data_IF_771002415951
#
_entry.id   IF_771002415951
#
_cell.length_a   1.000
_cell.length_b   1.000
_cell.length_c   1.000
_cell.angle_alpha   90.00
_cell.angle_beta   90.00
_cell.angle_gamma   90.00
#
_symmetry.space_group_name_H-M   'P 1'
#
loop_
_entity.id
_entity.type
_entity.pdbx_description
1 polymer ?
#
# COMPACT_ATOMS: atom_id res chain seq x y z
N UNK A 1 12.65 28.09 -6.30
CA UNK A 1 12.61 28.05 -5.31
C UNK A 1 12.95 26.74 -4.55
N UNK A 2 13.84 27.36 -3.56
CA UNK A 2 14.47 25.92 -2.97
C UNK A 2 13.15 25.39 -2.15
N UNK A 3 12.91 23.99 -2.23
CA UNK A 3 11.66 22.66 -1.46
C UNK A 3 12.10 23.37 -0.24
N UNK A 4 10.98 22.73 0.60
CA UNK A 4 10.85 22.47 1.78
C UNK A 4 11.01 20.78 2.36
N UNK A 5 11.54 20.37 3.65
CA UNK A 5 11.76 19.04 4.15
C UNK A 5 10.84 19.04 5.20
N UNK A 6 9.75 18.27 5.20
CA UNK A 6 9.61 17.53 6.67
C UNK A 6 8.96 16.41 6.79
N UNK A 7 9.26 15.41 7.69
CA UNK A 7 9.37 14.23 8.21
C UNK A 7 8.42 13.51 8.51
N UNK A 8 7.95 12.44 8.81
CA UNK A 8 6.88 11.80 9.06
C UNK A 8 6.89 10.25 9.22
N UNK A 9 6.36 9.89 10.05
CA UNK A 9 6.62 8.26 10.20
C UNK A 9 5.91 7.61 9.12
N UNK A 10 4.42 8.13 8.87
CA UNK A 10 3.92 7.47 7.57
C UNK A 10 3.31 8.59 6.77
N UNK A 11 3.52 8.11 5.40
CA UNK A 11 2.49 9.85 4.22
C UNK A 11 1.74 8.84 3.79
N UNK A 12 0.61 9.13 3.52
CA UNK A 12 -0.45 8.57 2.71
C UNK A 12 -1.12 9.02 1.99
N UNK A 13 -0.71 8.37 0.27
CA UNK A 13 -1.02 9.53 -0.90
C UNK A 13 -2.68 8.77 -1.68
N UNK A 14 -3.40 9.93 -1.02
CA UNK A 14 -4.61 9.53 -1.55
C UNK A 14 -5.89 9.84 -0.25
N UNK A 15 -6.87 10.39 -0.42
CA UNK A 15 -7.87 10.59 0.75
C UNK A 15 -9.21 10.16 0.51
N UNK A 16 -9.11 8.74 -0.26
CA UNK A 16 -10.26 7.98 -0.13
C UNK A 16 -10.73 7.02 0.55
N UNK A 17 -11.92 6.30 0.96
CA UNK A 17 -12.15 5.13 1.99
C UNK A 17 -10.76 4.12 2.55
N UNK A 18 -9.86 4.21 1.70
CA UNK A 18 -8.68 3.19 2.09
C UNK A 18 -7.79 3.96 2.50
N UNK A 19 -7.01 5.14 2.43
CA UNK A 19 -6.06 6.10 2.52
C UNK A 19 -6.79 6.97 4.03
N UNK A 20 -8.30 7.24 4.15
CA UNK A 20 -8.41 7.27 5.34
C UNK A 20 -8.73 6.65 6.63
N UNK A 21 -8.90 4.93 6.03
CA UNK A 21 -8.84 3.77 6.78
C UNK A 21 -7.28 3.99 7.92
N UNK A 22 -6.65 3.65 6.75
CA UNK A 22 -4.80 3.61 7.01
C UNK A 22 -4.73 4.49 8.03
N UNK A 23 -5.12 6.19 7.51
CA UNK A 23 -4.88 7.34 8.39
C UNK A 23 -5.34 7.41 9.87
N UNK A 24 -6.04 6.34 10.16
CA UNK A 24 -7.23 5.84 11.31
C UNK A 24 -6.39 5.27 12.13
N UNK A 25 -6.15 4.04 11.70
CA UNK A 25 -5.17 2.83 12.10
C UNK A 25 -3.70 3.80 12.61
N UNK A 26 -3.34 4.40 11.63
CA UNK A 26 -1.72 4.96 11.92
C UNK A 26 -1.77 5.96 13.14
N UNK A 27 -2.34 6.49 12.85
CA UNK A 27 -2.89 7.71 14.09
C UNK A 27 -3.54 7.19 15.51
N UNK A 28 -4.26 5.94 15.23
CA UNK A 28 -4.18 4.88 16.69
C UNK A 28 -2.95 4.87 17.08
N UNK A 29 -2.06 4.01 16.32
CA UNK A 29 -0.76 3.55 16.83
C UNK A 29 -0.13 5.05 16.83
N UNK A 30 -0.51 6.02 17.27
CA UNK A 30 0.53 7.30 17.60
C UNK A 30 1.90 7.38 16.56
N UNK A 31 1.49 7.30 14.92
CA UNK A 31 2.53 7.58 14.13
C UNK A 31 2.41 8.96 14.02
N UNK A 32 3.23 9.65 14.01
CA UNK A 32 3.09 10.73 12.97
C UNK A 32 2.73 10.98 11.37
N UNK A 33 1.56 10.64 11.06
CA UNK A 33 0.97 10.59 10.03
C UNK A 33 0.61 11.88 8.89
N UNK A 34 1.07 12.21 8.19
CA UNK A 34 0.37 12.54 6.74
C UNK A 34 -0.56 12.18 5.98
N UNK A 35 -1.70 12.61 5.61
CA UNK A 35 -2.53 12.07 4.61
C UNK A 35 -2.64 13.42 3.33
N UNK A 36 -2.47 12.93 2.75
CA UNK A 36 -1.86 13.91 0.91
C UNK A 36 -3.51 13.74 0.12
N UNK A 37 -3.98 14.52 0.03
CA UNK A 37 -5.29 13.88 -1.09
C UNK A 37 -4.95 15.53 -2.64
N UNK A 38 -5.24 15.38 -3.58
CA UNK A 38 -5.37 16.00 -4.26
C UNK A 38 -6.38 17.39 -4.30
N UNK A 39 -7.35 16.61 -4.21
CA UNK A 39 -8.83 17.14 -4.77
C UNK A 39 -10.03 17.02 -3.78
N UNK A 40 -10.73 16.55 -3.63
CA UNK A 40 -11.86 16.24 -2.65
C UNK A 40 -11.53 15.08 -1.53
N UNK A 41 -11.28 15.41 -0.07
CA UNK A 41 -11.52 14.15 0.93
C UNK A 41 -12.76 12.99 0.26
N UNK A 42 -12.43 11.55 0.49
CA UNK A 42 -13.84 10.34 0.13
C UNK A 42 -13.46 9.86 -1.26
N UNK A 43 -12.93 10.40 -2.16
CA UNK A 43 -12.82 9.74 -3.36
C UNK A 43 -13.88 10.13 -3.87
N UNK A 44 -13.99 8.60 -4.72
CA UNK A 44 -15.02 8.66 -5.62
C UNK A 44 -16.28 8.14 -4.76
N UNK A 45 -16.25 7.82 -3.60
CA UNK A 45 -17.78 7.97 -2.88
C UNK A 45 -18.23 8.83 -2.42
N UNK A 46 -17.23 9.56 -2.40
CA UNK A 46 -18.19 11.45 -2.93
C UNK A 46 -18.84 11.24 -3.98
N UNK A 47 -19.37 10.69 -5.12
CA UNK A 47 -20.28 11.01 -5.87
C UNK A 47 -21.16 10.50 -5.99
N UNK A 48 -21.81 9.05 -4.97
CA UNK A 48 -22.75 8.75 -4.96
C UNK A 48 -23.71 9.03 -3.82
N UNK A 49 -25.10 9.68 -4.39
CA UNK A 49 -26.22 10.24 -3.94
C UNK A 49 -26.57 9.41 -2.44
N UNK A 50 -26.32 7.97 -2.36
CA UNK A 50 -26.77 6.93 -1.74
C UNK A 50 -25.80 5.70 -1.57
N UNK A 51 -25.25 5.54 -0.36
CA UNK A 51 -24.70 3.79 -0.58
C UNK A 51 -25.41 3.43 0.58
N UNK A 52 -25.73 2.00 0.02
CA UNK A 52 -27.12 1.32 0.34
C UNK A 52 -26.13 0.13 1.03
N UNK A 53 -24.98 -0.32 0.66
CA UNK A 53 -24.43 -1.22 0.63
C UNK A 53 -23.00 -1.31 1.56
N UNK A 54 -22.96 -0.21 2.46
CA UNK A 54 -21.97 -0.41 3.54
C UNK A 54 -22.46 -0.58 4.77
N UNK A 55 -22.23 -1.63 5.67
CA UNK A 55 -22.52 -2.35 7.16
C UNK A 55 -22.58 -1.31 8.08
N UNK A 56 -23.20 -1.27 8.59
CA UNK A 56 -23.39 -0.39 9.59
C UNK A 56 -24.59 1.04 9.90
N UNK A 57 -25.20 0.59 8.87
CA UNK A 57 -25.51 2.30 7.69
C UNK A 57 -26.99 1.67 7.33
N UNK A 58 -27.99 1.38 8.26
CA UNK A 58 -29.13 0.58 7.89
C UNK A 58 -30.26 1.34 7.21
N UNK A 59 -30.23 3.30 7.00
CA UNK A 59 -30.86 4.62 6.99
C UNK A 59 -30.04 4.90 5.70
N UNK A 60 -30.36 5.60 4.44
CA UNK A 60 -30.14 6.18 3.39
C UNK A 60 -28.77 7.03 4.15
N UNK A 61 -27.76 6.98 3.49
CA UNK A 61 -25.99 7.50 4.00
C UNK A 61 -25.88 8.20 2.40
N UNK A 62 -25.39 9.32 2.25
CA UNK A 62 -24.89 9.80 1.24
C UNK A 62 -23.34 9.45 1.23
N UNK A 63 -22.67 9.06 0.12
CA UNK A 63 -21.11 8.59 -0.18
C UNK A 63 -20.33 9.88 0.61
N UNK A 64 -21.11 11.59 0.14
CA UNK A 64 -20.12 12.50 1.12
C UNK A 64 -20.30 12.36 2.55
N UNK A 65 -21.46 12.24 3.19
CA UNK A 65 -21.46 12.30 4.47
C UNK A 65 -20.45 10.94 5.00
N UNK A 66 -20.91 9.77 4.70
CA UNK A 66 -20.02 8.95 5.19
C UNK A 66 -18.60 9.25 4.86
N UNK A 67 -18.22 9.98 3.92
CA UNK A 67 -16.83 9.90 4.16
C UNK A 67 -15.94 10.89 4.68
N UNK A 68 -17.33 12.29 5.01
CA UNK A 68 -16.84 13.43 6.21
C UNK A 68 -16.46 12.23 7.45
N UNK A 69 -17.42 11.39 8.07
CA UNK A 69 -17.29 10.61 8.72
C UNK A 69 -15.73 9.85 9.24
N UNK A 70 -15.37 9.37 7.76
CA UNK A 70 -13.98 8.62 7.99
C UNK A 70 -12.73 9.95 8.44
N UNK A 71 -12.99 11.58 7.80
CA UNK A 71 -12.32 12.84 8.00
C UNK A 71 -12.33 12.49 9.39
N UNK A 72 -13.91 12.96 10.04
CA UNK A 72 -13.52 13.09 11.02
C UNK A 72 -13.00 12.62 12.19
N UNK A 73 -12.91 10.83 11.78
CA UNK A 73 -12.23 9.83 13.00
C UNK A 73 -10.84 10.10 12.13
N UNK A 74 -10.23 10.14 11.17
CA UNK A 74 -8.51 10.58 11.26
C UNK A 74 -7.95 11.87 11.65
N UNK A 75 -8.71 12.73 11.54
CA UNK A 75 -8.56 13.92 12.85
C UNK A 75 -8.84 14.02 14.37
N UNK A 76 -9.58 13.30 14.48
CA UNK A 76 -9.53 12.28 16.02
C UNK A 76 -8.43 12.01 16.38
N UNK A 77 -7.79 10.88 15.93
CA UNK A 77 -6.44 10.65 16.51
C UNK A 77 -5.50 11.33 15.69
N UNK A 78 -5.46 12.74 15.27
CA UNK A 78 -4.35 13.45 15.17
C UNK A 78 -4.11 13.20 13.74
N UNK A 79 -4.27 13.05 12.97
CA UNK A 79 -3.64 12.53 11.41
C UNK A 79 -4.04 14.31 10.58
N UNK A 80 -2.42 14.40 10.31
CA UNK A 80 -2.51 15.50 9.72
C UNK A 80 -3.34 15.43 7.73
N UNK A 81 -3.82 16.25 7.36
CA UNK A 81 -4.68 16.05 6.00
C UNK A 81 -4.09 17.02 5.03
N UNK A 82 -3.82 17.24 3.97
CA UNK A 82 -3.18 18.50 3.27
C UNK A 82 -4.15 18.37 1.67
N UNK A 83 -4.83 18.93 1.16
CA UNK A 83 -4.51 18.95 0.25
C UNK A 83 -3.76 19.84 -0.88
N UNK A 84 -2.88 18.66 -1.44
CA UNK A 84 -1.67 19.38 -2.51
C UNK A 84 -2.11 17.80 -3.49
N UNK A 85 -1.19 18.20 -4.72
CA UNK A 85 -1.15 17.19 -5.58
C UNK A 85 0.42 16.65 -5.47
N UNK A 86 0.47 15.11 -5.21
CA UNK A 86 2.06 14.84 -5.29
C UNK A 86 2.47 13.86 -6.57
N UNK A 87 3.87 15.01 -6.67
CA UNK A 87 4.48 14.76 -8.20
C UNK A 87 5.17 14.18 -8.78
N UNK A 88 6.14 13.45 -7.24
CA UNK A 88 7.15 12.60 -7.92
C UNK A 88 7.10 12.07 -6.54
N UNK A 89 7.29 10.64 -6.22
CA UNK A 89 7.92 9.23 -5.50
C UNK A 89 9.44 8.90 -5.51
N UNK A 90 10.48 9.39 -4.27
CA UNK A 90 12.18 8.34 -4.62
C UNK A 90 11.48 7.46 -2.89
N UNK A 91 11.34 5.93 -3.95
CA UNK A 91 11.04 5.03 -2.56
C UNK A 91 12.24 3.88 -2.28
N UNK A 92 13.00 4.54 -1.63
CA UNK A 92 13.82 4.44 -1.25
C UNK A 92 14.08 3.17 0.39
N UNK A 93 14.31 1.75 0.35
CA UNK A 93 13.82 1.24 1.55
C UNK A 93 15.29 1.84 2.59
N UNK A 94 16.19 1.61 2.30
CA UNK A 94 17.97 2.13 3.33
C UNK A 94 17.76 3.62 3.58
N UNK A 95 17.13 4.39 2.27
CA UNK A 95 17.70 6.34 3.02
C UNK A 95 16.26 6.69 3.30
N UNK A 96 15.30 6.05 3.26
CA UNK A 96 13.38 6.47 3.29
C UNK A 96 12.96 6.66 2.40
N UNK A 97 11.93 6.96 1.93
CA UNK A 97 11.16 7.64 1.18
C UNK A 97 11.02 8.77 1.12
N UNK A 98 10.84 9.28 -0.24
CA UNK A 98 10.45 10.40 -0.17
C UNK A 98 8.95 11.14 -0.83
N UNK A 99 8.75 11.69 -1.04
CA UNK A 99 6.98 11.94 -1.28
C UNK A 99 6.98 13.57 -1.91
N UNK A 100 6.81 13.97 -2.64
CA UNK A 100 7.38 15.55 -3.26
C UNK A 100 6.51 15.76 -4.01
N UNK A 101 5.90 17.11 -3.52
CA UNK A 101 5.01 17.99 -4.21
C UNK A 101 4.94 19.39 -4.63
N UNK A 102 4.68 20.21 -5.15
CA UNK A 102 5.07 21.51 -5.23
C UNK A 102 6.16 22.10 -4.56
N UNK A 103 5.72 22.07 -3.81
CA UNK A 103 6.57 23.26 -2.48
C UNK A 103 7.06 22.56 -1.44
N UNK A 104 7.05 21.27 -1.28
CA UNK A 104 7.78 20.74 0.08
C UNK A 104 7.85 19.15 -0.34
N UNK A 105 9.05 18.34 0.20
CA UNK A 105 9.14 16.81 -0.02
C UNK A 105 9.00 16.59 1.53
N UNK A 106 8.35 15.26 1.28
CA UNK A 106 7.78 14.73 2.96
C UNK A 106 9.05 13.25 2.71
N UNK A 107 10.11 13.24 3.62
CA UNK A 107 10.61 12.13 3.98
C UNK A 107 9.93 10.98 5.04
N UNK A 108 9.40 9.93 4.60
CA UNK A 108 8.67 8.77 5.46
C UNK A 108 9.52 7.74 5.95
N UNK A 109 9.27 6.88 6.34
CA UNK A 109 9.28 5.43 7.24
C UNK A 109 9.00 4.86 6.32
N UNK A 110 7.81 4.92 5.83
CA UNK A 110 6.65 4.66 5.14
C UNK A 110 5.52 5.04 4.21
N UNK A 111 5.86 4.74 3.18
CA UNK A 111 4.44 5.05 2.22
C UNK A 111 3.13 4.18 1.82
N UNK A 112 2.15 4.79 2.51
CA UNK A 112 1.35 3.71 1.79
C UNK A 112 0.05 4.68 0.53
N UNK A 113 0.13 4.19 -0.12
CA UNK A 113 -0.54 4.33 -1.74
C UNK A 113 -1.86 4.04 -1.92
N UNK A 114 -2.69 5.08 -1.44
CA UNK A 114 -4.48 4.48 -1.93
C UNK A 114 -4.95 5.45 -2.68
N UNK A 115 -4.28 5.84 -4.11
CA UNK A 115 -4.57 7.15 -5.11
C UNK A 115 -6.00 6.86 -5.92
N UNK A 116 -6.42 5.02 -5.61
CA UNK A 116 -7.71 4.73 -6.23
C UNK A 116 -7.84 4.66 -7.98
N UNK A 117 -8.65 4.90 -8.69
CA UNK A 117 -8.78 4.74 -10.07
C UNK A 117 -9.62 5.79 -10.24
N UNK A 118 -9.88 5.81 -11.61
CA UNK A 118 -11.44 7.21 -12.26
C UNK A 118 -11.89 5.91 -13.13
N UNK A 119 -12.75 6.56 -13.20
CA UNK A 119 -13.42 5.88 -14.74
C UNK A 119 -13.09 6.11 -15.70
N UNK A 120 -12.99 5.56 -17.45
CA UNK A 120 -13.12 5.70 -18.42
C UNK A 120 -13.64 6.30 -18.50
N UNK A 121 -13.67 7.15 -19.76
CA UNK A 121 -14.57 8.44 -19.94
C UNK A 121 -14.99 7.65 -21.76
N UNK A 122 -14.41 7.03 -22.40
CA UNK A 122 -14.44 6.89 -23.77
C UNK A 122 -14.74 5.28 -23.66
N UNK A 123 -15.32 4.67 -24.78
CA UNK A 123 -15.96 3.09 -24.92
C UNK A 123 -14.97 2.38 -25.11
N UNK A 124 -15.11 1.27 -25.42
CA UNK A 124 -14.26 -0.29 -26.01
C UNK A 124 -15.42 -0.62 -27.17
N UNK A 125 -14.80 -0.42 -28.71
CA UNK A 125 -15.54 -0.98 -29.55
C UNK A 125 -15.07 -2.03 -30.09
N UNK A 126 -16.28 -2.71 -30.33
CA UNK A 126 -16.39 -4.09 -30.93
C UNK A 126 -17.26 -3.96 -32.21
N UNK A 127 -17.04 -5.02 -33.28
CA UNK A 127 -17.61 -6.00 -34.07
C UNK A 127 -19.54 -6.15 -33.79
N UNK A 128 -20.63 -5.91 -34.24
CA UNK A 128 -21.77 -6.29 -33.74
C UNK A 128 -21.65 -7.85 -33.27
N UNK A 129 -22.44 -8.08 -32.31
CA UNK A 129 -22.18 -9.17 -31.92
C UNK A 129 -21.51 -9.89 -30.95
N UNK A 130 -20.28 -8.70 -30.96
CA UNK A 130 -19.14 -9.23 -29.99
C UNK A 130 -18.96 -8.78 -28.55
N UNK A 131 -19.00 -8.94 -27.23
CA UNK A 131 -19.21 -8.86 -26.55
C UNK A 131 -18.22 -9.25 -25.70
N UNK A 132 -17.45 -8.17 -24.91
CA UNK A 132 -16.47 -8.79 -23.29
C UNK A 132 -17.31 -9.17 -22.27
N UNK A 133 -18.18 -10.19 -22.27
CA UNK A 133 -18.82 -10.49 -21.47
C UNK A 133 -18.81 -12.05 -21.80
N UNK A 134 -19.00 -13.06 -20.79
CA UNK A 134 -19.27 -14.29 -21.13
C UNK A 134 -20.56 -14.79 -21.77
N UNK A 135 -20.31 -15.78 -22.58
CA UNK A 135 -21.51 -15.89 -23.50
C UNK A 135 -22.78 -16.19 -23.00
N UNK A 136 -23.14 -16.87 -21.85
CA UNK A 136 -24.55 -16.99 -21.12
C UNK A 136 -25.06 -15.68 -21.02
N UNK A 137 -24.18 -14.99 -19.99
CA UNK A 137 -24.89 -13.05 -19.84
C UNK A 137 -25.00 -12.53 -21.72
N UNK A 138 -24.18 -12.78 -22.53
CA UNK A 138 -24.41 -12.13 -23.67
C UNK A 138 -25.92 -12.99 -24.38
N UNK A 139 -26.20 -14.41 -24.09
CA UNK A 139 -27.42 -14.90 -24.68
C UNK A 139 -28.53 -14.44 -24.15
N UNK A 140 -28.27 -14.02 -22.52
CA UNK A 140 -29.50 -13.49 -22.18
C UNK A 140 -29.26 -12.30 -22.56
N UNK A 141 -28.76 -11.49 -22.23
CA UNK A 141 -29.19 -9.86 -22.53
C UNK A 141 -29.73 -9.45 -23.73
N UNK A 142 -29.44 -10.06 -25.08
CA UNK A 142 -29.44 -10.48 -26.09
C UNK A 142 -30.96 -10.30 -26.80
N UNK A 143 -31.36 -11.61 -25.96
CA UNK A 143 -32.78 -12.25 -25.68
C UNK A 143 -33.78 -11.37 -25.03
N UNK A 144 -33.63 -10.37 -24.29
CA UNK A 144 -34.23 -9.51 -23.18
C UNK A 144 -34.98 -8.60 -23.83
N UNK A 145 -36.04 -8.82 -24.26
CA UNK A 145 -36.86 -7.37 -25.33
C UNK A 145 -37.26 -6.45 -24.49
N UNK A 146 -36.72 -6.15 -23.37
CA UNK A 146 -36.33 -4.87 -22.75
C UNK A 146 -35.40 -4.52 -23.30
N UNK A 147 -34.10 -5.14 -23.58
CA UNK A 147 -32.66 -4.28 -23.92
C UNK A 147 -33.02 -3.74 -25.50
N UNK A 148 -32.36 -3.14 -25.81
CA UNK A 148 -31.67 -2.89 -27.31
C UNK A 148 -29.79 -2.52 -26.92
N UNK A 149 -29.32 -2.84 -28.00
CA UNK A 149 -27.95 -2.66 -28.60
C UNK A 149 -27.59 -1.70 -29.57
N UNK A 150 -26.89 -0.48 -28.87
CA UNK A 150 -26.57 0.13 -30.29
C UNK A 150 -24.63 -0.15 -29.90
N UNK A 151 -24.56 -0.78 -31.70
CA UNK A 151 -23.33 -0.96 -31.99
C UNK A 151 -22.44 -0.03 -32.44
N UNK A 152 -21.36 0.43 -32.64
CA UNK A 152 -20.02 0.76 -33.12
C UNK A 152 -20.34 2.47 -32.94
N UNK A 153 -21.12 2.41 -31.32
CA UNK A 153 -21.39 3.68 -30.83
C UNK A 153 -20.79 4.40 -29.68
N UNK A 154 -20.39 5.73 -29.70
CA UNK A 154 -19.88 6.38 -28.42
C UNK A 154 -21.17 7.29 -27.73
N UNK A 155 -20.63 7.44 -26.66
CA UNK A 155 -21.57 8.81 -26.21
C UNK A 155 -20.68 10.00 -26.78
N UNK A 156 -21.36 10.96 -27.19
CA UNK A 156 -20.87 12.17 -27.83
C UNK A 156 -21.17 13.20 -26.63
N UNK A 157 -22.20 13.90 -25.98
CA UNK A 157 -22.37 14.86 -24.93
C UNK A 157 -23.73 14.10 -24.12
N UNK A 158 -23.53 14.10 -23.66
CA UNK A 158 -24.90 14.36 -21.75
C UNK A 158 -25.29 15.85 -21.98
N UNK A 159 -26.60 15.76 -22.18
CA UNK A 159 -27.68 16.60 -22.43
C UNK A 159 -28.49 16.72 -20.98
N UNK A 160 -29.27 17.70 -20.39
CA UNK A 160 -29.58 17.91 -19.05
C UNK A 160 -29.68 19.45 -18.66
N UNK A 161 -30.35 19.43 -17.52
CA UNK A 161 -30.21 20.80 -16.72
C UNK A 161 -29.88 20.45 -15.34
N UNK A 162 -30.65 20.25 -14.61
CA UNK A 162 -30.07 20.02 -13.05
C UNK A 162 -30.16 17.90 -12.87
N UNK A 163 -30.55 17.19 -13.98
CA UNK A 163 -30.52 15.79 -14.69
C UNK A 163 -30.78 15.84 -15.79
N UNK A 164 -29.89 14.77 -16.37
CA UNK A 164 -29.79 14.05 -17.33
C UNK A 164 -31.10 13.53 -17.89
N UNK A 165 -31.33 14.19 -19.28
CA UNK A 165 -32.75 13.97 -19.79
C UNK A 165 -32.14 13.38 -21.29
N UNK A 166 -31.13 13.58 -21.96
CA UNK A 166 -30.91 12.84 -23.10
C UNK A 166 -28.95 12.89 -22.87
N UNK A 167 -28.65 11.68 -23.78
CA UNK A 167 -27.57 11.22 -23.82
C UNK A 167 -27.75 10.88 -25.43
N UNK A 168 -26.47 11.90 -25.88
CA UNK A 168 -26.63 11.90 -27.50
C UNK A 168 -25.30 11.14 -27.95
N UNK A 169 -25.87 10.24 -29.32
CA UNK A 169 -24.84 8.67 -29.03
C UNK A 169 -24.31 9.39 -30.83
N UNK A 170 -22.81 8.51 -30.84
CA UNK A 170 -22.45 8.96 -32.16
C UNK A 170 -22.00 7.43 -32.84
N UNK A 171 -22.43 7.49 -33.88
CA UNK A 171 -22.01 6.30 -34.43
C UNK A 171 -21.13 6.30 -35.17
N UNK A 172 -19.69 5.97 -34.70
CA UNK A 172 -18.45 5.74 -35.25
C UNK A 172 -17.83 5.70 -36.77
N UNK A 173 -18.82 4.70 -37.18
CA UNK A 173 -18.67 3.79 -38.98
C UNK A 173 -19.46 5.37 -39.20
N UNK A 174 -20.87 6.29 -39.14
CA UNK A 174 -21.61 6.85 -40.68
C UNK A 174 -20.61 8.66 -39.51
N UNK A 175 -20.75 8.70 -38.32
CA UNK A 175 -20.54 9.82 -38.01
C UNK A 175 -21.75 10.40 -37.38
N UNK A 176 -22.86 9.81 -37.31
CA UNK A 176 -24.39 10.31 -37.32
C UNK A 176 -24.58 10.25 -35.89
N UNK A 177 -24.94 11.15 -35.76
CA UNK A 177 -25.54 11.74 -33.91
C UNK A 177 -27.26 11.21 -34.00
N UNK A 178 -26.98 10.03 -32.22
CA UNK A 178 -28.57 9.59 -32.06
C UNK A 178 -29.01 10.02 -30.57
N UNK A 179 -29.52 11.32 -30.51
CA UNK A 179 -29.73 11.41 -29.14
C UNK A 179 -31.28 10.87 -28.59
N UNK A 180 -30.64 10.06 -27.65
CA UNK A 180 -31.58 8.99 -26.82
C UNK A 180 -32.09 9.13 -25.46
N UNK A 181 -33.40 9.91 -25.61
CA UNK A 181 -33.97 10.39 -24.39
C UNK A 181 -33.67 8.85 -22.71
N UNK A 182 -33.18 9.22 -21.74
CA UNK A 182 -32.98 8.58 -20.78
C UNK A 182 -32.94 9.36 -19.26
N UNK A 183 -33.55 8.77 -18.25
CA UNK A 183 -33.91 9.25 -16.92
C UNK A 183 -31.91 9.39 -16.40
N UNK A 184 -31.31 8.37 -16.76
CA UNK A 184 -30.29 7.61 -16.50
C UNK A 184 -29.40 6.70 -17.15
N UNK A 185 -28.10 7.34 -17.30
CA UNK A 185 -26.64 7.02 -17.69
C UNK A 185 -25.87 5.60 -16.73
N UNK A 186 -25.87 4.28 -16.87
CA UNK A 186 -24.61 3.66 -16.42
C UNK A 186 -23.40 3.78 -17.38
N UNK A 187 -22.38 3.89 -16.22
CA UNK A 187 -21.39 3.91 -17.41
C UNK A 187 -20.45 2.64 -16.76
N UNK A 188 -20.38 1.41 -17.39
CA UNK A 188 -19.16 0.26 -17.07
C UNK A 188 -18.26 -0.25 -18.24
N UNK A 189 -17.59 1.38 -18.47
CA UNK A 189 -16.69 0.95 -19.36
C UNK A 189 -15.65 0.57 -18.62
N UNK A 190 -15.13 0.12 -17.79
CA UNK A 190 -13.96 0.50 -16.72
C UNK A 190 -13.31 1.52 -16.14
N UNK A 191 -12.52 1.11 -15.34
CA UNK A 191 -11.35 1.76 -14.50
C UNK A 191 -9.99 2.12 -15.14
N UNK A 192 -9.22 3.32 -15.13
CA UNK A 192 -8.28 3.17 -14.90
C UNK A 192 -7.45 3.93 -13.59
N UNK A 193 -6.95 3.00 -13.52
CA UNK A 193 -5.62 3.02 -11.78
C UNK A 193 -4.95 4.02 -12.18
N UNK A 194 -5.00 4.73 -11.16
CA UNK A 194 -4.21 6.67 -10.60
C UNK A 194 -2.31 6.23 -10.43
N UNK A 195 -2.15 5.47 -11.24
CA UNK A 195 -0.66 4.60 -10.97
C UNK A 195 0.38 5.55 -11.78
N UNK A 196 0.34 6.57 -11.97
CA UNK A 196 0.79 7.15 -13.85
C UNK A 196 2.44 7.40 -12.31
N UNK A 197 2.32 8.17 -11.79
CA UNK A 197 3.82 8.57 -11.21
C UNK A 197 4.71 7.87 -10.24
N UNK A 198 3.84 5.93 -10.34
CA UNK A 198 4.40 4.66 -9.97
C UNK A 198 5.33 3.56 -10.86
N UNK A 199 4.82 4.31 -12.30
CA UNK A 199 4.99 3.16 -13.41
C UNK A 199 6.49 2.39 -13.37
N UNK A 200 7.64 3.49 -13.10
CA UNK A 200 8.54 2.92 -13.15
C UNK A 200 9.14 2.66 -11.94
N UNK A 201 8.36 2.27 -10.75
CA UNK A 201 8.86 2.20 -9.37
C UNK A 201 8.13 0.77 -8.81
N UNK A 202 6.95 0.67 -9.03
CA UNK A 202 6.07 0.04 -8.30
C UNK A 202 6.02 -1.75 -9.62
N UNK A 203 5.69 -2.41 -9.00
CA UNK A 203 5.03 -3.00 -10.22
C UNK A 203 3.74 -3.15 -10.34
N UNK A 204 3.45 -3.63 -11.44
CA UNK A 204 1.96 -3.40 -12.29
C UNK A 204 1.89 -4.10 -12.77
N UNK A 205 0.70 -4.55 -12.99
CA UNK A 205 -0.15 -5.72 -14.01
C UNK A 205 -0.07 -4.90 -15.52
N UNK A 206 -0.75 -5.63 -16.37
CA UNK A 206 -0.66 -5.30 -18.08
C UNK A 206 -2.13 -3.80 -17.41
N UNK A 207 -2.59 -4.03 -16.81
CA UNK A 207 -3.68 -3.06 -16.64
C UNK A 207 -3.70 -1.74 -15.89
N UNK A 208 -1.75 -2.08 -15.20
CA UNK A 208 -1.46 -0.48 -14.83
C UNK A 208 -1.98 -0.50 -13.18
N UNK A 209 -2.74 -1.36 -12.27
CA UNK A 209 -3.31 -1.70 -11.27
C UNK A 209 -1.83 -2.71 -10.69
N UNK A 210 -1.26 -1.55 -9.24
CA UNK A 210 -0.33 -1.96 -8.40
C UNK A 210 -0.38 -3.34 -8.09
N UNK A 211 0.76 -4.11 -8.38
CA UNK A 211 0.89 -5.71 -7.43
C UNK A 211 1.11 -5.67 -6.20
N UNK A 212 0.57 -6.02 -5.18
CA UNK A 212 0.70 -6.48 -3.58
C UNK A 212 0.34 -7.73 -3.22
N UNK A 213 1.15 -7.91 -2.17
CA UNK A 213 0.21 -9.13 -1.50
C UNK A 213 -0.79 -9.11 -0.14
N UNK A 214 -1.18 -9.90 0.49
CA UNK A 214 -2.33 -10.18 1.45
C UNK A 214 -1.97 -9.27 2.52
N UNK A 215 -0.64 -8.97 2.55
CA UNK A 215 -0.66 -7.89 4.00
C UNK A 215 -0.35 -6.43 3.10
N UNK A 216 -0.81 -5.96 1.79
CA UNK A 216 -1.07 -4.94 1.52
C UNK A 216 0.83 -4.65 1.04
N UNK A 217 1.81 -5.69 0.52
CA UNK A 217 2.89 -5.11 0.61
C UNK A 217 3.18 -5.27 -1.05
N UNK A 218 4.49 -3.90 -1.16
CA UNK A 218 4.93 -4.44 -2.58
C UNK A 218 6.05 -4.80 -2.46
N UNK A 219 6.23 -4.61 -3.85
CA UNK A 219 8.11 -5.22 -4.03
C UNK A 219 9.40 -4.46 -3.48
N UNK A 220 8.71 -3.45 -2.83
CA UNK A 220 9.73 -2.33 -2.10
C UNK A 220 9.32 -2.43 -0.18
N UNK A 221 10.27 -2.65 0.48
CA UNK A 221 10.28 -2.91 1.79
C UNK A 221 9.61 -0.99 2.59
N UNK A 222 8.80 -1.27 3.08
CA UNK A 222 8.10 0.19 3.99
C UNK A 222 7.14 1.06 2.82
N UNK A 223 6.56 0.01 1.56
CA UNK A 223 5.70 0.68 1.25
C UNK A 223 4.51 -0.28 0.37
N UNK A 224 3.39 0.71 0.70
CA UNK A 224 2.26 -0.46 1.01
C UNK A 224 1.40 0.45 0.13
N UNK A 225 0.15 -0.59 -0.37
CA UNK A 225 -1.17 -0.25 -1.38
C UNK A 225 -2.37 -0.37 -1.06
N UNK A 226 -3.28 0.07 -0.58
CA UNK A 226 -4.62 0.25 -0.44
C UNK A 226 -5.77 0.67 -1.01
N UNK A 227 -7.05 -0.33 -1.30
CA UNK A 227 -7.91 0.42 -2.17
C UNK A 227 -8.41 0.04 -3.95
N UNK A 228 -8.35 0.45 -4.14
CA UNK A 228 -9.25 0.32 -5.87
C UNK A 228 -7.72 0.33 -6.69
N UNK A 229 -6.44 1.05 -6.31
CA UNK A 229 -4.87 1.17 -7.18
C UNK A 229 -4.36 -0.30 -7.24
N UNK A 230 -4.70 -1.33 -6.68
CA UNK A 230 -3.70 -2.29 -6.40
C UNK A 230 -5.00 -3.57 -7.33
N UNK A 231 -4.23 -4.50 -7.35
CA UNK A 231 -5.39 -5.74 -8.24
C UNK A 231 -5.97 -6.51 -7.31
N UNK A 232 -6.98 -6.33 -7.40
CA UNK A 232 -8.20 -7.06 -6.96
C UNK A 232 -9.03 -7.18 -7.64
N UNK A 233 -10.19 -8.10 -7.66
CA UNK A 233 -11.38 -8.83 -8.10
C UNK A 233 -12.57 -7.81 -7.08
N UNK A 234 -12.84 -7.43 -6.33
CA UNK A 234 -14.42 -6.06 -5.66
C UNK A 234 -13.63 -5.00 -5.16
N UNK A 235 -13.99 -3.85 -6.10
CA UNK A 235 -14.10 -2.59 -5.74
C UNK A 235 -15.29 -2.10 -5.21
N UNK A 236 -14.87 -2.32 -3.70
CA UNK A 236 -16.20 -1.62 -2.76
C UNK A 236 -15.46 -0.50 -1.67
N UNK A 237 -16.19 0.02 -1.51
CA UNK A 237 -16.04 1.28 0.01
C UNK A 237 -15.32 0.53 1.05
N UNK A 238 -16.21 -0.73 1.10
CA UNK A 238 -15.96 -1.78 2.28
C UNK A 238 -14.68 -2.47 2.29
N UNK A 239 -14.38 -2.95 0.42
CA UNK A 239 -12.94 -3.52 0.21
C UNK A 239 -11.58 -2.95 0.57
N UNK A 240 -12.26 -1.62 0.13
CA UNK A 240 -10.97 -0.43 0.40
C UNK A 240 -10.86 -0.11 2.19
N UNK A 241 -11.81 -0.12 2.32
CA UNK A 241 -11.43 -0.23 4.09
C UNK A 241 -11.15 -1.61 4.70
N UNK A 242 -11.09 -2.78 4.82
CA UNK A 242 -10.11 -3.79 4.51
C UNK A 242 -8.88 -3.78 4.10
N UNK A 243 -8.67 -3.25 3.26
CA UNK A 243 -7.09 -3.24 2.45
C UNK A 243 -6.49 -1.83 2.83
N UNK A 244 -7.30 -0.57 3.79
CA UNK A 244 -6.86 0.25 4.44
C UNK A 244 -6.57 -0.24 5.99
N UNK A 245 -7.31 -1.14 6.51
CA UNK A 245 -6.96 -1.29 8.02
C UNK A 245 -6.08 -2.24 7.74
N UNK A 246 -5.61 -3.23 6.61
CA UNK A 246 -4.47 -3.72 6.90
C UNK A 246 -2.90 -3.32 6.28
N UNK A 247 -3.27 -2.45 5.64
CA UNK A 247 -1.80 -1.38 5.33
C UNK A 247 -1.59 -0.78 6.37
N UNK A 248 -2.27 -0.18 7.25
CA UNK A 248 -1.99 0.65 8.64
C UNK A 248 -1.17 0.12 9.69
N UNK A 249 -2.46 -1.34 9.85
CA UNK A 249 -1.38 -2.15 10.74
C UNK A 249 0.16 -2.51 10.33
N UNK A 250 0.01 -2.78 9.09
CA UNK A 250 1.60 -3.49 8.50
C UNK A 250 2.68 -2.32 8.54
N UNK A 251 1.81 -0.92 8.31
CA UNK A 251 2.83 0.61 8.65
C UNK A 251 3.31 0.44 9.86
N UNK A 252 2.96 0.26 11.07
CA UNK A 252 3.17 0.03 12.32
C UNK A 252 3.92 -1.24 12.79
N UNK A 253 3.64 -1.94 12.22
CA UNK A 253 4.35 -3.15 12.81
C UNK A 253 6.59 -3.04 11.75
N UNK A 254 5.91 -2.37 10.38
CA UNK A 254 6.99 -2.40 9.51
C UNK A 254 8.29 -1.29 10.44
N UNK A 255 7.32 -0.27 11.06
CA UNK A 255 7.94 0.79 11.75
C UNK A 255 8.62 0.45 13.23
N UNK A 256 7.44 -0.45 13.75
CA UNK A 256 8.48 -1.03 15.26
C UNK A 256 9.01 -1.70 15.32
N UNK A 257 8.98 -2.97 14.16
CA UNK A 257 10.38 -3.60 13.18
C UNK A 257 11.25 -2.81 12.95
N UNK A 258 11.71 -2.00 12.77
CA UNK A 258 12.41 -1.23 12.16
C UNK A 258 13.45 -0.57 12.79
N UNK A 259 12.64 -0.01 14.22
CA UNK A 259 13.36 0.53 15.29
C UNK A 259 13.54 -0.40 16.51
N UNK A 260 12.81 -1.57 16.16
CA UNK A 260 13.43 -2.95 17.26
C UNK A 260 14.78 -2.97 16.21
N UNK A 261 15.43 -2.89 15.22
CA UNK A 261 16.18 -3.62 14.72
C UNK A 261 17.65 -2.51 14.47
N UNK A 262 17.25 -1.40 14.61
CA UNK A 262 17.93 -0.15 14.31
C UNK A 262 18.76 0.29 16.19
N UNK A 263 17.72 -0.05 16.42
CA UNK A 263 18.21 0.57 17.90
C UNK A 263 18.65 -0.95 18.62
N UNK A 264 17.96 -1.90 18.93
CA UNK A 264 18.53 -3.08 19.28
C UNK A 264 19.28 -4.06 18.85
N UNK A 265 19.18 -4.23 17.75
CA UNK A 265 19.95 -5.58 16.78
C UNK A 265 21.23 -4.57 16.37
N UNK A 266 21.23 -3.53 15.99
CA UNK A 266 22.72 -2.69 15.10
C UNK A 266 23.62 -1.84 15.82
N UNK A 267 23.06 -1.44 17.07
CA UNK A 267 23.47 -0.61 18.43
C UNK A 267 25.01 -0.43 18.15
N UNK A 268 24.87 1.47 17.98
CA UNK A 268 26.36 1.65 17.60
C UNK A 268 27.04 1.44 18.77
N UNK A 269 26.63 1.51 19.95
CA UNK A 269 27.45 2.16 21.25
C UNK A 269 28.11 0.47 21.78
N UNK A 270 27.60 -0.51 20.98
CA UNK A 270 28.65 -2.10 21.01
C UNK A 270 28.74 -2.61 19.96
N UNK A 271 29.39 -3.70 20.08
CA UNK A 271 29.47 -4.50 18.94
C UNK A 271 28.52 -5.43 19.30
N UNK A 272 27.49 -6.00 17.68
CA UNK A 272 26.38 -7.00 18.52
C UNK A 272 26.96 -8.08 17.68
N UNK A 273 26.45 -8.97 18.67
CA UNK A 273 26.29 -10.50 17.97
C UNK A 273 25.06 -11.45 17.97
N UNK A 274 24.26 -11.39 16.76
CA UNK A 274 23.32 -11.59 16.28
C UNK A 274 23.40 -13.44 16.10
N UNK A 275 22.78 -14.00 16.50
CA UNK A 275 22.60 -15.65 16.28
C UNK A 275 21.05 -15.98 16.07
N UNK A 276 21.19 -16.47 14.46
CA UNK A 276 20.04 -16.40 13.55
C UNK A 276 19.68 -18.14 13.60
N UNK A 277 18.43 -18.36 14.74
CA UNK A 277 18.01 -19.70 15.58
C UNK A 277 16.73 -19.94 14.68
N UNK A 278 16.75 -21.66 14.52
CA UNK A 278 15.40 -22.46 13.72
C UNK A 278 14.77 -22.90 15.03
N UNK A 279 13.66 -22.39 15.53
CA UNK A 279 12.93 -22.62 16.23
C UNK A 279 12.39 -24.55 16.12
N UNK A 280 12.60 -25.30 15.17
CA UNK A 280 12.34 -26.22 14.77
C UNK A 280 13.78 -27.11 14.80
N UNK A 281 14.57 -27.30 14.70
CA UNK A 281 15.78 -26.93 14.33
C UNK A 281 16.88 -27.05 15.82
N UNK A 282 16.79 -28.89 16.49
CA UNK A 282 17.24 -28.74 17.98
C UNK A 282 19.11 -29.17 18.03
N UNK A 283 19.99 -28.73 16.83
CA UNK A 283 21.01 -28.53 16.85
C UNK A 283 21.15 -26.88 17.31
N UNK A 284 20.18 -26.28 16.31
CA UNK A 284 20.25 -24.61 16.42
C UNK A 284 20.00 -24.56 17.60
N UNK A 285 18.97 -24.85 18.29
CA UNK A 285 18.36 -24.32 19.61
C UNK A 285 19.59 -24.58 20.34
N UNK A 286 20.38 -25.61 20.85
CA UNK A 286 21.58 -26.16 21.60
C UNK A 286 22.04 -25.22 21.42
N UNK A 287 22.85 -24.21 20.37
CA UNK A 287 23.64 -23.42 20.43
C UNK A 287 23.43 -21.88 20.92
N UNK A 288 21.91 -22.08 21.48
CA UNK A 288 21.32 -20.64 22.00
C UNK A 288 22.57 -20.43 23.67
N UNK A 289 22.48 -21.40 24.13
CA UNK A 289 22.94 -21.40 25.50
C UNK A 289 24.93 -21.32 25.18
N UNK A 290 25.25 -21.39 24.27
CA UNK A 290 26.52 -21.19 23.93
C UNK A 290 26.59 -19.82 23.91
N UNK A 291 25.47 -18.83 22.85
CA UNK A 291 26.05 -18.00 22.39
C UNK A 291 25.64 -16.71 23.90
N UNK A 292 24.53 -17.49 24.97
CA UNK A 292 24.65 -16.73 25.94
C UNK A 292 25.78 -16.73 27.04
N UNK A 293 26.33 -17.92 27.19
CA UNK A 293 27.85 -18.09 27.56
C UNK A 293 28.75 -17.42 26.66
N UNK A 294 28.86 -16.63 25.56
CA UNK A 294 30.05 -15.84 25.49
C UNK A 294 29.60 -14.30 25.24
N UNK A 295 28.10 -13.82 25.54
CA UNK A 295 27.85 -12.56 26.14
C UNK A 295 28.16 -12.18 27.44
N UNK A 296 28.00 -13.64 28.37
CA UNK A 296 28.35 -13.29 29.67
C UNK A 296 29.99 -13.25 29.64
N UNK A 297 30.67 -14.37 28.84
CA UNK A 297 32.47 -14.01 28.86
C UNK A 297 32.87 -12.75 28.43
N UNK A 298 32.44 -12.34 27.10
CA UNK A 298 32.34 -10.87 26.87
C UNK A 298 32.08 -9.45 27.64
N UNK A 299 31.52 -9.70 28.83
CA UNK A 299 31.61 -8.85 30.10
C UNK A 299 30.68 -7.13 29.99
N UNK A 300 29.98 -7.78 28.98
CA UNK A 300 29.31 -6.45 28.46
C UNK A 300 29.78 -5.78 27.51
N UNK A 301 30.54 -6.71 26.92
CA UNK A 301 31.33 -5.47 25.93
C UNK A 301 30.47 -5.60 24.58
N UNK A 302 29.72 -6.75 24.46
CA UNK A 302 28.73 -7.20 23.21
C UNK A 302 27.51 -7.08 23.89
N UNK A 303 26.60 -7.24 23.01
CA UNK A 303 25.14 -7.90 22.93
C UNK A 303 24.88 -8.85 22.10
N UNK A 304 23.90 -9.69 22.81
CA UNK A 304 23.83 -11.06 22.22
C UNK A 304 22.13 -10.45 22.17
N UNK A 305 21.44 -10.74 20.60
CA UNK A 305 20.54 -10.76 20.06
C UNK A 305 19.84 -12.15 19.23
N UNK A 306 19.12 -12.47 19.54
CA UNK A 306 18.41 -14.04 19.54
C UNK A 306 17.58 -13.93 18.31
N UNK A 307 17.36 -14.46 17.03
CA UNK A 307 16.67 -13.62 16.06
C UNK A 307 15.82 -15.33 15.44
N UNK A 308 14.56 -15.81 15.89
CA UNK A 308 14.23 -17.00 15.20
C UNK A 308 13.91 -16.80 13.46
N UNK A 309 14.17 -17.47 12.91
CA UNK A 309 14.70 -17.56 11.25
C UNK A 309 13.10 -17.55 10.67
N UNK A 310 12.26 -18.45 11.18
CA UNK A 310 10.46 -18.23 10.75
C UNK A 310 10.02 -17.24 11.14
N UNK A 311 10.06 -16.95 12.30
CA UNK A 311 8.85 -15.81 12.76
C UNK A 311 9.40 -14.54 12.64
N UNK A 312 10.56 -14.09 12.21
CA UNK A 312 11.11 -12.82 12.12
C UNK A 312 12.41 -12.75 10.51
N UNK A 313 11.24 -13.20 9.51
CA UNK A 313 12.16 -13.39 7.94
C UNK A 313 12.39 -12.10 7.59
N UNK A 314 11.46 -11.10 7.89
CA UNK A 314 12.05 -9.51 7.80
C UNK A 314 13.32 -8.90 8.45
N UNK A 315 13.18 -8.68 9.44
CA UNK A 315 14.78 -8.90 10.45
C UNK A 315 15.80 -9.58 9.90
N UNK A 316 15.65 -11.03 8.93
CA UNK A 316 17.24 -12.01 8.73
C UNK A 316 17.15 -10.92 7.14
N UNK A 317 15.92 -10.92 6.67
CA UNK A 317 16.52 -10.01 5.23
C UNK A 317 17.34 -8.77 5.03
N UNK A 318 16.79 -8.02 6.20
CA UNK A 318 17.90 -7.03 6.21
C UNK A 318 18.95 -6.88 6.91
N UNK A 319 19.45 -8.33 7.51
CA UNK A 319 20.84 -8.65 7.71
C UNK A 319 21.40 -9.08 6.86
N UNK A 320 21.05 -9.03 5.06
CA UNK A 320 21.50 -9.01 4.10
C UNK A 320 21.19 -10.37 3.86
N UNK A 321 21.89 -10.50 2.42
CA UNK A 321 22.07 -11.94 1.60
C UNK A 321 22.93 -13.04 2.66
N UNK A 322 21.84 -14.44 2.15
CA UNK A 322 23.28 -15.78 2.69
C UNK A 322 22.84 -15.81 4.29
N UNK A 323 21.36 -15.35 4.89
CA UNK A 323 21.25 -15.60 6.38
C UNK A 323 20.26 -16.78 6.34
N UNK A 324 21.23 -18.00 6.95
CA UNK A 324 20.43 -18.98 7.14
C UNK A 324 20.26 -19.56 8.44
N UNK A 325 19.50 -20.92 9.06
CA UNK A 325 19.72 -21.13 10.38
C UNK A 325 20.82 -21.20 10.73
N UNK A 326 21.75 -21.38 12.07
CA UNK A 326 22.80 -21.25 12.79
C UNK A 326 23.75 -20.37 11.97
N UNK A 327 23.47 -19.35 11.19
CA UNK A 327 24.34 -18.16 11.16
C UNK A 327 24.33 -17.40 12.06
N UNK A 328 25.63 -16.79 12.73
CA UNK A 328 26.50 -15.52 13.57
C UNK A 328 26.55 -14.59 12.54
N UNK A 329 26.15 -13.43 12.91
CA UNK A 329 25.73 -12.39 12.28
C UNK A 329 26.89 -11.34 13.65
N UNK A 330 27.48 -10.39 12.75
CA UNK A 330 28.64 -9.57 13.70
C UNK A 330 28.27 -8.17 12.93
N UNK A 331 27.67 -7.68 14.09
CA UNK A 331 27.60 -5.99 13.99
C UNK A 331 28.34 -4.82 14.90
N UNK A 332 29.01 -3.84 14.25
CA UNK A 332 29.64 -2.48 14.56
C UNK A 332 29.35 -1.55 14.19
N UNK A 333 29.18 -0.15 14.93
CA UNK A 333 29.03 1.43 14.31
C UNK A 333 27.62 1.26 13.39
N UNK A 334 26.83 0.18 13.95
CA UNK A 334 25.54 0.41 13.13
C UNK A 334 25.50 -0.41 11.62
N UNK A 335 26.70 -1.22 11.82
CA UNK A 335 26.96 -1.75 10.50
C UNK A 335 26.83 -3.39 10.62
N UNK A 336 26.43 -4.24 9.65
CA UNK A 336 26.94 -5.46 9.44
C UNK A 336 28.14 -5.48 8.65
N UNK A 337 29.13 -5.97 9.82
CA UNK A 337 30.91 -6.17 9.47
C UNK A 337 31.55 -7.90 9.05
N UNK A 338 30.19 -8.42 9.18
CA UNK A 338 30.62 -10.15 9.54
C UNK A 338 29.61 -10.86 9.31
N UNK A 339 29.89 -12.15 8.26
CA UNK A 339 28.76 -13.13 8.35
C UNK A 339 29.40 -14.65 8.42
N UNK A 340 29.27 -15.29 9.44
CA UNK A 340 29.58 -17.05 9.32
C UNK A 340 28.32 -18.07 10.04
N UNK A 341 28.63 -19.25 9.10
CA UNK A 341 27.82 -20.08 10.01
C UNK A 341 29.02 -20.67 11.19
N UNK A 342 27.83 -21.14 11.90
CA UNK A 342 28.60 -21.44 13.60
C UNK A 342 29.37 -22.38 13.49
N UNK A 343 30.76 -22.79 13.69
CA UNK A 343 31.89 -23.67 13.54
C UNK A 343 32.43 -23.81 15.19
N UNK A 344 32.70 -22.49 16.05
CA UNK A 344 33.18 -23.17 17.04
C UNK A 344 32.99 -21.67 18.08
N UNK A 345 32.56 -22.25 19.44
CA UNK A 345 33.15 -20.78 20.50
C UNK A 345 33.76 -20.03 20.82
N UNK A 346 35.17 -20.49 20.34
CA UNK A 346 36.61 -20.15 20.59
C UNK A 346 36.86 -19.28 18.72
N UNK A 347 36.25 -19.70 17.70
CA UNK A 347 35.84 -18.62 16.24
C UNK A 347 35.18 -17.34 16.91
N UNK A 348 34.46 -17.51 17.10
CA UNK A 348 33.41 -16.37 17.37
C UNK A 348 33.95 -15.40 18.32
N UNK A 349 34.44 -15.92 19.72
CA UNK A 349 35.35 -15.20 20.62
C UNK A 349 36.18 -14.19 20.14
N UNK A 350 37.26 -14.94 19.43
CA UNK A 350 38.49 -14.46 18.43
C UNK A 350 37.72 -13.29 17.56
N UNK A 351 36.70 -13.58 17.09
CA UNK A 351 36.24 -12.32 15.65
C UNK A 351 35.72 -11.26 16.87
N UNK A 352 35.02 -11.69 17.76
CA UNK A 352 34.52 -10.68 18.72
C UNK A 352 35.67 -9.64 19.61
N UNK A 353 36.72 -10.18 19.99
CA UNK A 353 37.79 -9.52 20.62
C UNK A 353 38.21 -8.54 19.48
N UNK A 354 38.43 -9.11 18.09
CA UNK A 354 39.49 -8.12 17.18
C UNK A 354 38.08 -6.78 16.89
N UNK A 355 37.01 -7.14 17.05
CA UNK A 355 35.90 -6.05 16.49
C UNK A 355 35.75 -4.93 17.64
N UNK A 356 35.72 -5.65 18.81
CA UNK A 356 35.96 -5.12 20.67
C UNK A 356 36.86 -3.59 20.68
N UNK A 357 38.14 -4.52 19.64
CA UNK A 357 39.54 -3.27 19.79
C UNK A 357 39.08 -1.98 18.84
#
# INVERSE_FOLDING_TARGET
>A
MRKKYESYDVVIIGGGPAGLTSAIYCGRARLNTLLIEKSLLGGLATYTNEICNYPGFPEDLSGLDLMKQFEKQAKKFGVKIKLTDVKKVHLDPVCGHMVETFRIIYQAKVVIIATGGRPRLTGVIHDEGIMDANEIAKNQALANPKMEFKWNTMVDSFEGEDHLDTVVLKNLKTGELDPVKVDTCFMFIGYIANSEIFKDVLQLNSQGYIITNEEMETNIPGVFVAGDIRQKSLRQVATAVGDGSIAGVAAERYIAETEMFEQQIMQKEKVGLIYIFSAIDAPSRGLITEMQAIELEMGGRVKLNLIDFYKKECLCKRLGTGVEPMTVVFTKDGEVVKKESYTSKASIVSTLNELCQ
#
